data_IF_011948033300
#
_entry.id   IF_011948033300
#
_cell.length_a   1.000
_cell.length_b   1.000
_cell.length_c   1.000
_cell.angle_alpha   90.00
_cell.angle_beta   90.00
_cell.angle_gamma   90.00
#
_symmetry.space_group_name_H-M   'P 1'
#
loop_
_entity.id
_entity.type
_entity.pdbx_description
1 polymer ?
#
# COMPACT_ATOMS: atom_id res chain seq x y z
N UNK A 1 34.21 -13.42 -35.39
CA UNK A 1 34.31 -11.65 -34.86
C UNK A 1 34.97 -11.22 -33.81
N UNK A 2 36.70 -11.17 -34.23
CA UNK A 2 37.41 -10.49 -33.22
C UNK A 2 37.38 -9.02 -32.74
N UNK A 3 37.18 -8.75 -31.40
CA UNK A 3 37.05 -7.17 -30.91
C UNK A 3 38.70 -6.84 -30.47
N UNK A 4 38.85 -5.78 -31.17
CA UNK A 4 40.32 -5.29 -31.17
C UNK A 4 40.58 -4.89 -29.62
N UNK A 5 42.17 -5.62 -29.54
CA UNK A 5 42.21 -5.01 -27.99
C UNK A 5 42.17 -3.04 -27.61
N UNK A 6 41.44 -2.21 -28.63
CA UNK A 6 41.60 -0.77 -28.04
C UNK A 6 40.05 -1.30 -27.51
N UNK A 7 38.78 -1.94 -27.50
CA UNK A 7 37.93 -1.64 -26.97
C UNK A 7 37.74 -2.74 -25.73
N UNK A 8 38.53 -3.99 -25.68
CA UNK A 8 39.05 -4.78 -24.55
C UNK A 8 39.80 -3.52 -23.66
N UNK A 9 40.26 -2.23 -23.55
CA UNK A 9 41.11 -1.52 -22.85
C UNK A 9 39.94 -0.23 -22.51
N UNK A 10 39.11 0.43 -23.52
CA UNK A 10 38.21 0.77 -22.97
C UNK A 10 36.82 0.22 -22.32
N UNK A 11 37.20 -0.61 -22.37
CA UNK A 11 36.02 -1.69 -21.34
C UNK A 11 36.20 -2.09 -19.94
N UNK A 12 37.56 -2.55 -19.80
CA UNK A 12 38.27 -2.78 -18.19
C UNK A 12 38.32 -1.29 -17.44
N UNK A 13 38.54 0.01 -18.73
CA UNK A 13 38.48 1.02 -17.75
C UNK A 13 36.95 1.83 -17.25
N UNK A 14 36.22 1.16 -17.99
CA UNK A 14 34.68 1.51 -17.75
C UNK A 14 34.67 1.22 -16.01
N UNK A 15 34.32 0.27 -15.48
CA UNK A 15 34.18 -0.28 -15.03
C UNK A 15 34.71 0.45 -13.01
N UNK A 16 36.19 0.12 -13.47
CA UNK A 16 37.46 1.33 -12.56
C UNK A 16 36.81 2.83 -12.79
N UNK A 17 36.95 3.38 -13.69
CA UNK A 17 36.61 4.60 -13.75
C UNK A 17 35.05 5.17 -13.23
N UNK A 18 34.09 3.80 -12.94
CA UNK A 18 32.62 4.16 -12.45
C UNK A 18 32.68 4.06 -10.97
N UNK A 19 33.51 3.35 -10.63
CA UNK A 19 33.71 2.91 -9.09
C UNK A 19 35.07 4.34 -8.72
N UNK A 20 35.83 5.11 -9.18
CA UNK A 20 36.37 5.78 -9.16
C UNK A 20 35.63 7.10 -9.05
N UNK A 21 34.28 7.31 -9.76
CA UNK A 21 33.52 8.19 -10.02
C UNK A 21 32.43 8.20 -8.59
N UNK A 22 32.38 6.90 -8.08
CA UNK A 22 31.18 6.74 -7.07
C UNK A 22 32.22 6.91 -5.96
N UNK A 23 33.28 6.73 -5.44
CA UNK A 23 33.85 7.14 -4.75
C UNK A 23 34.19 8.58 -4.57
N UNK A 24 33.91 9.30 -5.43
CA UNK A 24 34.12 11.00 -5.60
C UNK A 24 32.86 11.65 -4.55
N UNK A 25 31.93 10.75 -5.16
CA UNK A 25 30.70 11.35 -4.76
C UNK A 25 30.00 11.37 -2.80
N UNK A 26 30.80 10.25 -3.04
CA UNK A 26 30.86 9.63 -1.43
C UNK A 26 31.60 10.33 -0.48
N UNK A 27 33.08 10.99 -0.98
CA UNK A 27 34.26 11.83 -0.80
C UNK A 27 33.64 13.44 -0.78
N UNK A 28 32.93 13.63 -1.65
CA UNK A 28 32.13 15.23 -2.02
C UNK A 28 32.22 15.78 -0.38
N UNK A 29 31.46 14.57 0.78
CA UNK A 29 31.10 15.42 1.82
C UNK A 29 29.46 15.95 1.44
N UNK A 30 28.46 15.52 0.16
CA UNK A 30 27.63 15.89 0.27
C UNK A 30 26.73 15.05 1.07
N UNK A 31 26.97 14.15 0.88
CA UNK A 31 25.76 12.82 1.98
C UNK A 31 26.60 12.39 3.17
N UNK A 32 25.33 12.69 4.29
CA UNK A 32 25.56 12.43 5.25
C UNK A 32 26.20 10.92 5.60
N UNK A 33 27.43 10.50 6.30
CA UNK A 33 27.83 9.58 6.51
C UNK A 33 29.42 9.59 6.79
N UNK A 34 30.01 8.55 6.51
CA UNK A 34 31.18 8.44 7.15
C UNK A 34 31.79 6.75 6.23
N UNK A 35 32.97 6.88 5.90
CA UNK A 35 33.65 5.91 5.41
C UNK A 35 33.95 5.16 6.35
N UNK A 36 34.02 3.79 6.05
CA UNK A 36 34.82 2.38 6.93
C UNK A 36 36.21 2.54 6.87
N UNK A 37 37.43 2.72 7.77
CA UNK A 37 38.53 2.64 8.02
C UNK A 37 39.20 2.07 6.79
N UNK A 38 38.80 0.73 6.22
CA UNK A 38 39.36 -0.25 5.08
C UNK A 38 38.77 0.20 4.12
N UNK A 39 39.37 0.92 3.22
CA UNK A 39 39.34 1.35 1.95
C UNK A 39 40.29 1.15 1.04
N UNK A 40 40.18 -0.08 0.09
CA UNK A 40 41.03 -0.40 -0.99
C UNK A 40 41.33 0.01 -2.20
N UNK A 41 42.54 0.06 -3.26
CA UNK A 41 41.62 0.41 -4.74
C UNK A 41 40.56 -0.11 -5.24
N UNK A 42 40.06 -1.07 -4.79
CA UNK A 42 39.17 -2.40 -5.41
C UNK A 42 38.04 -1.88 -4.36
N UNK A 43 37.99 -1.28 -3.31
CA UNK A 43 37.06 -1.82 -2.74
C UNK A 43 36.97 -0.62 -1.51
N UNK A 44 35.34 -0.02 -1.19
CA UNK A 44 35.08 1.48 -0.60
C UNK A 44 33.52 0.70 0.16
N UNK A 45 33.41 1.06 1.81
CA UNK A 45 32.09 0.94 2.61
C UNK A 45 32.28 2.31 2.87
N UNK A 46 30.89 2.85 2.59
CA UNK A 46 30.09 4.14 2.87
C UNK A 46 29.25 4.17 3.79
N UNK A 47 28.85 4.73 5.19
CA UNK A 47 27.67 4.19 6.25
C UNK A 47 27.24 5.96 6.05
N UNK A 48 26.02 5.55 4.98
CA UNK A 48 24.86 6.91 5.45
C UNK A 48 24.69 6.72 7.15
N UNK A 49 24.42 7.85 7.61
CA UNK A 49 23.85 8.24 8.61
C UNK A 49 23.49 9.21 8.48
N UNK A 50 21.70 9.25 8.61
CA UNK A 50 21.36 10.82 8.25
C UNK A 50 21.49 11.61 9.60
N UNK A 51 21.47 11.15 11.27
CA UNK A 51 21.82 11.90 12.07
C UNK A 51 23.40 12.10 12.53
N UNK A 52 23.93 11.75 11.57
CA UNK A 52 25.76 11.63 11.84
C UNK A 52 25.96 12.88 12.66
N UNK A 53 25.88 13.94 12.58
CA UNK A 53 25.95 15.20 13.04
C UNK A 53 25.41 15.05 14.85
N UNK A 54 24.60 14.54 15.28
CA UNK A 54 23.87 14.58 16.29
C UNK A 54 24.48 13.82 17.27
N UNK A 55 24.98 12.45 16.44
CA UNK A 55 25.50 11.15 17.07
C UNK A 55 27.30 11.48 17.17
N UNK A 56 27.78 12.39 16.37
CA UNK A 56 29.26 13.31 16.80
C UNK A 56 29.12 13.94 17.76
N UNK A 57 28.43 14.85 18.13
CA UNK A 57 27.95 15.67 18.71
C UNK A 57 27.93 15.05 20.49
N UNK A 58 27.19 14.16 20.34
CA UNK A 58 26.65 13.47 21.45
C UNK A 58 28.22 12.55 22.01
N UNK A 59 28.84 11.85 21.00
CA UNK A 59 30.19 11.47 21.00
C UNK A 59 31.55 12.10 21.54
N UNK A 60 31.38 13.43 21.02
CA UNK A 60 32.87 14.42 21.27
C UNK A 60 32.19 14.60 23.04
N UNK A 61 30.85 14.89 23.50
CA UNK A 61 30.16 15.31 24.81
C UNK A 61 30.96 14.14 25.68
N UNK A 62 30.79 12.89 25.45
CA UNK A 62 30.95 11.47 26.30
C UNK A 62 32.56 11.47 26.28
N UNK A 63 33.21 11.26 24.90
CA UNK A 63 34.57 11.62 24.88
C UNK A 63 35.21 12.55 26.39
N UNK A 64 34.66 13.48 25.27
CA UNK A 64 35.52 14.97 27.18
C UNK A 64 35.14 14.41 28.64
N UNK A 65 33.81 13.82 28.60
CA UNK A 65 33.94 13.33 30.09
C UNK A 65 35.15 12.46 30.60
N UNK A 66 34.94 10.95 29.82
CA UNK A 66 35.75 9.85 30.00
C UNK A 66 37.11 10.63 30.03
N UNK A 67 37.74 11.40 29.38
CA UNK A 67 38.61 11.78 29.24
C UNK A 67 39.67 12.35 30.35
N UNK A 68 38.64 12.88 30.73
CA UNK A 68 38.81 14.05 32.17
C UNK A 68 39.11 12.87 33.65
N UNK A 69 38.15 11.86 33.45
CA UNK A 69 38.13 11.05 34.88
C UNK A 69 38.39 9.25 34.85
N UNK A 70 39.21 9.24 33.64
CA UNK A 70 40.29 8.19 33.73
C UNK A 70 39.36 7.18 33.98
N UNK A 71 38.31 6.73 33.59
CA UNK A 71 37.63 6.01 33.25
C UNK A 71 38.02 5.02 31.55
N UNK A 72 38.79 3.44 32.15
CA UNK A 72 38.65 2.96 31.09
C UNK A 72 37.95 1.74 31.13
N UNK A 73 36.69 2.10 30.85
CA UNK A 73 35.51 1.36 31.55
C UNK A 73 35.26 1.27 29.49
N UNK A 74 35.30 -0.11 28.80
CA UNK A 74 34.51 0.23 27.40
C UNK A 74 33.21 -0.01 27.80
N UNK A 75 33.05 1.14 26.95
CA UNK A 75 31.45 1.53 26.70
C UNK A 75 31.31 1.48 25.63
N UNK A 76 30.06 0.46 24.94
CA UNK A 76 29.93 -0.01 23.70
C UNK A 76 27.74 0.29 24.27
N UNK A 77 27.56 1.79 22.92
CA UNK A 77 26.75 2.15 23.34
C UNK A 77 25.78 1.85 22.27
N UNK A 78 24.42 0.90 22.04
CA UNK A 78 23.55 0.81 21.04
C UNK A 78 22.46 2.19 20.73
N UNK A 79 22.39 2.60 19.55
CA UNK A 79 21.33 3.86 19.77
C UNK A 79 20.60 3.39 18.59
N UNK A 80 19.05 3.31 18.77
CA UNK A 80 18.31 2.98 17.70
C UNK A 80 17.80 4.19 17.07
N UNK A 81 17.78 4.35 15.82
CA UNK A 81 17.52 5.46 15.18
C UNK A 81 15.73 5.30 14.91
N UNK A 82 15.42 6.35 14.61
CA UNK A 82 13.90 6.61 13.90
C UNK A 82 14.18 6.45 12.28
N UNK A 83 15.15 7.09 12.12
CA UNK A 83 15.41 6.65 10.42
C UNK A 83 16.31 5.45 9.98
N UNK A 84 16.45 4.96 8.94
CA UNK A 84 17.03 3.93 8.26
C UNK A 84 18.18 4.23 8.12
N UNK A 85 19.36 3.32 8.76
CA UNK A 85 20.58 3.54 8.36
C UNK A 85 21.10 2.93 7.02
N UNK A 86 21.95 2.93 6.38
CA UNK A 86 22.10 2.11 5.35
C UNK A 86 24.17 1.84 5.48
N UNK A 87 24.37 0.79 4.73
CA UNK A 87 25.85 0.92 4.46
C UNK A 87 26.27 0.00 3.26
N UNK A 88 26.81 1.06 2.48
CA UNK A 88 26.75 0.78 1.10
C UNK A 88 28.44 0.22 0.34
N UNK A 89 28.51 -1.15 0.46
CA UNK A 89 29.81 -1.27 0.10
C UNK A 89 30.08 -1.76 -1.28
N UNK A 90 31.21 -0.97 -1.99
CA UNK A 90 30.52 -1.06 -3.54
C UNK A 90 31.86 -1.14 -3.62
N UNK A 91 32.02 -2.35 -4.96
CA UNK A 91 33.52 -3.51 -4.97
C UNK A 91 33.69 -3.69 -6.10
N UNK A 92 35.17 -3.33 -7.14
CA UNK A 92 35.44 -3.80 -8.31
C UNK A 92 35.40 -5.45 -8.25
N UNK A 93 35.56 -6.17 -8.88
CA UNK A 93 35.34 -7.63 -9.13
C UNK A 93 35.43 -8.17 -10.33
N UNK A 94 36.28 -9.37 -10.53
CA UNK A 94 36.39 -10.25 -12.18
C UNK A 94 35.30 -11.38 -11.61
N UNK A 95 34.66 -11.51 -12.99
CA UNK A 95 33.77 -12.87 -12.77
C UNK A 95 35.41 -14.26 -13.45
N UNK A 96 34.47 -15.54 -13.42
CA UNK A 96 35.50 -16.26 -13.53
C UNK A 96 36.05 -16.26 -15.00
N UNK A 97 35.27 -15.71 -15.99
CA UNK A 97 35.80 -15.52 -17.42
C UNK A 97 36.47 -14.41 -17.52
N UNK A 98 37.29 -14.15 -16.33
CA UNK A 98 38.00 -12.48 -16.26
C UNK A 98 37.46 -11.63 -16.80
N UNK A 99 36.08 -11.53 -16.39
CA UNK A 99 35.30 -9.96 -17.24
C UNK A 99 35.11 -9.49 -15.86
N UNK A 100 35.17 -8.06 -16.09
CA UNK A 100 35.55 -6.73 -14.79
C UNK A 100 33.87 -6.60 -14.55
N UNK A 101 33.45 -6.26 -13.55
CA UNK A 101 32.27 -5.60 -13.44
C UNK A 101 32.29 -5.28 -11.67
N UNK A 102 31.18 -4.53 -11.52
CA UNK A 102 31.19 -3.31 -10.50
C UNK A 102 29.99 -4.07 -9.63
N UNK A 103 30.23 -4.35 -8.05
CA UNK A 103 28.77 -4.25 -7.03
C UNK A 103 28.44 -3.57 -6.52
N UNK A 104 27.40 -2.98 -6.03
CA UNK A 104 26.90 -2.11 -5.12
C UNK A 104 26.00 -2.67 -4.12
N UNK A 105 26.29 -3.32 -2.85
CA UNK A 105 25.97 -3.97 -1.86
C UNK A 105 25.10 -3.04 -0.71
N UNK A 106 23.97 -3.16 -0.89
CA UNK A 106 23.13 -2.15 0.41
C UNK A 106 22.79 -2.65 1.69
N UNK A 107 23.33 -2.35 2.48
CA UNK A 107 22.57 -3.14 3.86
C UNK A 107 21.70 -2.05 4.78
N UNK A 108 21.13 -2.56 5.18
CA UNK A 108 19.97 -1.61 5.95
C UNK A 108 20.39 -1.69 7.68
N UNK A 109 20.04 -1.18 8.62
CA UNK A 109 20.21 -1.06 9.65
C UNK A 109 19.52 -0.03 10.48
N UNK A 110 18.81 -0.69 11.70
CA UNK A 110 17.66 0.43 12.73
C UNK A 110 18.80 0.95 13.82
N UNK A 111 19.92 0.41 13.68
CA UNK A 111 21.02 0.64 15.03
C UNK A 111 21.79 0.63 14.84
N UNK A 112 22.89 1.64 15.69
CA UNK A 112 23.93 2.01 15.75
C UNK A 112 25.01 1.67 16.84
N UNK A 113 25.89 1.27 16.70
CA UNK A 113 27.01 0.47 17.96
C UNK A 113 27.71 2.08 17.69
N UNK A 114 28.15 2.53 18.85
CA UNK A 114 29.10 3.35 18.90
C UNK A 114 30.31 2.78 20.02
N UNK A 115 31.12 2.87 19.69
CA UNK A 115 32.25 2.84 20.80
C UNK A 115 33.11 4.18 20.98
N UNK A 116 32.88 3.88 22.19
CA UNK A 116 33.31 5.51 22.74
C UNK A 116 35.17 5.61 23.18
N UNK A 117 35.34 4.53 23.14
CA UNK A 117 36.62 4.43 23.44
C UNK A 117 38.12 4.84 21.89
N UNK A 118 37.43 4.47 21.06
CA UNK A 118 38.06 4.62 19.22
C UNK A 118 37.76 6.32 18.96
N UNK A 119 38.13 6.47 18.35
CA UNK A 119 38.00 8.27 17.84
C UNK A 119 36.92 8.09 16.61
N UNK A 120 37.05 6.31 15.84
CA UNK A 120 37.01 6.26 14.44
C UNK A 120 35.74 5.16 14.39
N UNK A 121 35.38 4.25 15.80
CA UNK A 121 34.69 2.97 15.64
C UNK A 121 32.63 3.46 15.74
N UNK A 122 32.39 3.91 14.85
CA UNK A 122 30.83 4.07 14.45
C UNK A 122 31.17 1.93 13.39
N UNK A 123 30.19 1.53 14.49
CA UNK A 123 29.77 0.08 14.14
C UNK A 123 28.31 0.34 13.20
N UNK A 124 27.91 -0.26 12.67
CA UNK A 124 26.30 -0.26 12.38
C UNK A 124 26.12 -1.91 12.27
N UNK A 125 25.55 -2.56 12.75
CA UNK A 125 24.17 -3.56 13.15
C UNK A 125 24.19 -3.89 11.54
N UNK A 126 24.71 -4.54 11.11
CA UNK A 126 24.72 -4.94 9.22
C UNK A 126 24.09 -6.49 9.67
N UNK A 127 22.63 -6.74 8.97
CA UNK A 127 21.85 -7.79 8.82
C UNK A 127 22.05 -8.14 7.25
N UNK A 128 21.47 -9.49 6.87
CA UNK A 128 21.84 -9.77 5.26
C UNK A 128 21.77 -8.36 4.66
N UNK A 129 22.53 -8.47 3.72
CA UNK A 129 22.16 -7.72 2.15
C UNK A 129 20.54 -7.12 1.68
N UNK A 130 20.31 -5.96 2.20
CA UNK A 130 18.66 -5.58 1.17
C UNK A 130 18.83 -6.01 0.29
N UNK A 131 20.13 -5.50 -0.67
CA UNK A 131 19.88 -5.76 -1.97
C UNK A 131 21.38 -5.21 -2.74
N UNK A 132 21.83 -5.93 -3.53
CA UNK A 132 23.25 -5.86 -4.53
C UNK A 132 22.45 -5.24 -6.27
N UNK A 133 23.33 -4.20 -6.57
CA UNK A 133 23.32 -4.06 -7.71
C UNK A 133 24.87 -4.35 -9.06
N UNK A 134 24.43 -4.95 -10.23
CA UNK A 134 25.87 -5.66 -10.58
C UNK A 134 25.80 -4.62 -11.82
N UNK A 135 26.77 -4.02 -12.14
CA UNK A 135 27.14 -3.08 -13.41
C UNK A 135 28.37 -4.17 -14.14
N UNK A 136 28.19 -4.42 -15.21
CA UNK A 136 29.16 -5.33 -16.26
C UNK A 136 29.82 -4.31 -17.31
N UNK A 137 31.08 -4.45 -17.19
CA UNK A 137 31.55 -3.84 -18.27
C UNK A 137 31.10 -3.44 -19.71
N UNK A 138 30.13 -4.36 -20.40
CA UNK A 138 29.15 -3.40 -21.38
C UNK A 138 27.83 -2.60 -20.52
N UNK A 139 28.25 -2.08 -19.67
CA UNK A 139 27.34 -1.03 -19.09
C UNK A 139 25.91 -1.85 -18.04
N UNK A 140 25.55 -3.63 -18.84
CA UNK A 140 24.14 -3.83 -18.05
C UNK A 140 23.98 -3.98 -16.84
N UNK A 141 23.28 -3.74 -16.57
CA UNK A 141 22.83 -3.51 -15.10
C UNK A 141 21.70 -4.66 -14.17
N UNK A 142 22.03 -5.06 -13.09
CA UNK A 142 21.01 -6.34 -12.61
C UNK A 142 20.91 -6.08 -11.28
N UNK A 143 19.84 -6.56 -10.91
CA UNK A 143 20.02 -6.81 -9.11
C UNK A 143 19.40 -7.85 -8.88
N UNK A 144 20.19 -8.22 -7.51
CA UNK A 144 19.67 -9.63 -6.73
C UNK A 144 19.73 -9.57 -5.76
N UNK A 145 18.57 -10.44 -5.04
CA UNK A 145 18.31 -10.28 -3.69
C UNK A 145 18.56 -11.69 -3.00
N UNK A 146 18.22 -11.48 -1.54
CA UNK A 146 19.27 -12.80 -1.09
C UNK A 146 19.09 -14.12 -1.33
N UNK A 147 18.16 -14.53 -2.16
CA UNK A 147 18.57 -15.89 -3.02
C UNK A 147 19.31 -15.91 -4.27
N UNK A 148 20.36 -15.10 -4.36
CA UNK A 148 21.10 -14.86 -5.68
C UNK A 148 20.09 -14.91 -7.45
N UNK A 149 19.28 -14.66 -7.12
CA UNK A 149 18.63 -14.90 -8.69
C UNK A 149 18.59 -13.34 -9.27
N UNK A 150 19.22 -12.92 -10.33
CA UNK A 150 19.76 -11.49 -11.07
C UNK A 150 18.37 -11.28 -12.29
N UNK A 151 18.20 -10.35 -11.83
CA UNK A 151 16.96 -9.68 -13.01
C UNK A 151 17.74 -8.56 -13.36
N UNK A 152 16.91 -7.83 -14.47
CA UNK A 152 17.75 -6.55 -14.88
C UNK A 152 17.03 -5.51 -13.83
N UNK A 153 18.16 -4.43 -13.55
CA UNK A 153 17.27 -3.64 -12.72
C UNK A 153 16.43 -2.72 -12.85
N UNK A 154 15.52 -2.47 -12.26
CA UNK A 154 14.45 -1.71 -12.33
C UNK A 154 14.12 -0.31 -11.91
N UNK A 155 13.88 0.83 -12.24
CA UNK A 155 13.87 2.11 -11.11
C UNK A 155 13.40 2.02 -10.12
N UNK A 156 12.20 1.00 -9.50
CA UNK A 156 11.77 0.80 -8.61
C UNK A 156 12.71 0.48 -7.44
N UNK A 157 14.24 -0.26 -7.92
CA UNK A 157 14.93 -0.86 -6.82
C UNK A 157 15.90 -0.19 -6.34
N UNK A 158 15.96 1.18 -7.12
CA UNK A 158 16.57 2.64 -7.06
C UNK A 158 16.20 3.53 -5.31
N UNK A 159 14.63 3.00 -5.64
CA UNK A 159 14.00 3.61 -4.42
C UNK A 159 14.48 4.05 -3.06
N UNK A 160 15.57 2.90 -2.79
CA UNK A 160 15.48 3.53 -1.10
C UNK A 160 16.80 3.01 -1.05
N UNK A 161 17.45 3.97 -0.02
CA UNK A 161 18.99 3.74 0.86
C UNK A 161 20.16 4.30 0.13
N UNK A 162 19.96 4.27 -1.52
CA UNK A 162 21.08 4.79 -2.12
C UNK A 162 20.57 6.93 -2.31
N UNK A 163 21.72 7.37 -2.35
CA UNK A 163 21.73 8.76 -2.39
C UNK A 163 21.53 9.35 -4.38
N UNK A 164 21.01 10.18 -4.00
CA UNK A 164 20.41 10.80 -5.45
C UNK A 164 20.94 11.26 -6.68
N UNK A 165 22.45 11.35 -5.88
CA UNK A 165 23.96 11.57 -6.92
C UNK A 165 24.24 10.56 -7.30
N UNK A 166 24.12 9.21 -6.41
CA UNK A 166 24.31 7.97 -7.06
C UNK A 166 23.42 7.59 -7.71
N UNK A 167 22.14 7.94 -7.48
CA UNK A 167 20.67 7.44 -9.06
C UNK A 167 21.34 8.12 -9.91
N UNK A 168 21.37 9.40 -10.04
CA UNK A 168 21.57 9.89 -11.18
C UNK A 168 22.48 9.19 -12.15
N UNK A 169 23.79 9.00 -11.53
CA UNK A 169 24.74 8.16 -12.01
C UNK A 169 24.31 6.93 -12.44
N UNK A 170 23.66 6.43 -11.96
CA UNK A 170 23.01 5.09 -12.60
C UNK A 170 22.47 5.44 -13.64
N UNK A 171 21.28 6.32 -14.06
CA UNK A 171 20.31 6.50 -15.09
C UNK A 171 20.80 6.74 -15.96
N UNK A 172 22.32 8.04 -15.66
CA UNK A 172 23.31 8.17 -16.71
C UNK A 172 23.69 7.17 -17.90
N UNK A 173 23.75 6.16 -17.22
CA UNK A 173 24.40 4.90 -18.03
C UNK A 173 23.07 4.65 -18.80
N UNK A 174 22.23 4.95 -19.05
CA UNK A 174 21.09 4.41 -20.15
C UNK A 174 20.15 5.58 -20.64
N UNK A 175 20.33 6.95 -19.43
CA UNK A 175 19.27 7.73 -19.90
C UNK A 175 20.04 9.56 -20.60
N UNK A 176 21.11 9.49 -21.26
CA UNK A 176 22.16 10.49 -21.52
C UNK A 176 21.27 11.34 -22.29
N UNK A 177 20.72 10.92 -23.07
CA UNK A 177 19.32 11.66 -24.33
C UNK A 177 18.50 12.32 -23.65
N UNK A 178 18.08 11.81 -22.45
CA UNK A 178 16.12 12.08 -22.16
C UNK A 178 16.64 13.08 -20.05
N UNK A 179 15.69 13.73 -20.23
CA UNK A 179 15.96 14.32 -19.07
C UNK A 179 14.38 13.46 -18.17
N UNK A 180 13.91 13.21 -18.27
CA UNK A 180 12.76 12.17 -17.71
C UNK A 180 13.33 11.52 -16.45
N UNK A 181 14.49 11.19 -16.73
CA UNK A 181 14.98 10.80 -14.93
C UNK A 181 15.11 12.02 -14.02
N UNK A 182 15.58 12.68 -14.50
CA UNK A 182 15.29 14.17 -13.44
C UNK A 182 14.07 14.29 -12.73
N UNK A 183 12.78 14.48 -13.67
CA UNK A 183 11.91 14.44 -12.83
C UNK A 183 11.04 12.87 -11.83
N UNK A 184 12.34 12.06 -11.99
CA UNK A 184 11.81 10.75 -11.62
C UNK A 184 12.56 10.96 -10.14
N UNK A 185 13.97 11.64 -9.85
CA UNK A 185 14.31 11.93 -8.99
C UNK A 185 13.35 12.87 -8.03
N UNK A 186 13.38 14.27 -8.90
CA UNK A 186 12.75 15.58 -7.88
C UNK A 186 11.66 14.78 -7.52
N UNK A 187 10.07 14.08 -8.03
CA UNK A 187 9.35 13.62 -8.39
C UNK A 187 9.21 12.66 -6.38
N UNK A 188 10.52 11.82 -6.46
CA UNK A 188 10.41 10.77 -5.89
C UNK A 188 9.69 9.32 -6.39
N UNK A 189 9.84 9.48 -7.97
CA UNK A 189 8.99 8.67 -8.55
C UNK A 189 9.55 7.63 -9.03
N UNK A 190 9.17 6.09 -8.31
CA UNK A 190 10.27 4.90 -8.87
C UNK A 190 9.47 3.81 -9.38
N UNK A 191 9.11 3.89 -10.19
CA UNK A 191 8.14 2.72 -11.12
C UNK A 191 8.69 1.82 -11.54
N UNK A 192 8.23 0.62 -11.35
CA UNK A 192 8.73 -0.74 -11.57
C UNK A 192 9.39 -1.05 -13.67
N UNK A 193 9.18 0.20 -13.73
CA UNK A 193 10.17 0.03 -14.97
C UNK A 193 11.67 -0.30 -15.40
N UNK A 194 11.82 -0.99 -16.49
CA UNK A 194 13.67 -1.82 -16.50
C UNK A 194 14.21 -0.11 -16.86
N UNK A 195 15.53 0.33 -15.99
CA UNK A 195 16.26 1.56 -15.58
C UNK A 195 17.04 1.31 -17.27
N UNK A 196 17.11 0.26 -18.15
CA UNK A 196 17.59 0.26 -19.71
C UNK A 196 16.45 1.14 -20.70
N UNK A 197 15.02 1.13 -20.13
CA UNK A 197 13.87 1.16 -20.99
C UNK A 197 13.60 2.57 -20.86
N UNK A 198 14.22 3.77 -20.32
CA UNK A 198 13.86 5.17 -19.44
C UNK A 198 14.14 5.68 -20.99
N UNK A 199 15.48 5.40 -21.72
CA UNK A 199 15.66 6.13 -22.72
C UNK A 199 15.05 6.38 -24.01
N UNK A 200 13.37 5.26 -23.30
CA UNK A 200 12.45 5.57 -24.36
C UNK A 200 11.54 6.65 -24.36
N UNK A 201 11.81 7.17 -23.30
CA UNK A 201 10.83 8.45 -22.90
C UNK A 201 11.55 9.51 -22.91
N UNK A 202 10.69 10.50 -23.31
CA UNK A 202 11.41 12.29 -23.51
C UNK A 202 10.69 12.89 -22.07
N UNK A 203 9.61 12.72 -22.17
CA UNK A 203 8.94 12.92 -20.83
C UNK A 203 8.07 12.81 -19.71
N UNK A 204 7.23 13.15 -19.25
CA UNK A 204 6.45 12.47 -18.38
C UNK A 204 5.32 12.29 -19.14
N UNK A 205 4.69 12.80 -19.71
CA UNK A 205 3.53 12.55 -20.75
C UNK A 205 3.43 11.73 -21.75
N UNK A 206 4.63 11.09 -22.63
CA UNK A 206 4.65 10.18 -23.23
C UNK A 206 5.29 8.85 -22.76
N UNK A 207 5.76 8.83 -21.40
CA UNK A 207 5.86 7.78 -20.74
C UNK A 207 4.68 7.17 -20.18
N UNK A 208 3.55 7.98 -19.67
CA UNK A 208 2.28 7.71 -19.10
C UNK A 208 0.84 7.65 -19.83
N UNK A 209 0.80 7.97 -21.27
CA UNK A 209 0.50 7.68 -22.84
C UNK A 209 0.85 6.24 -23.19
N UNK A 210 2.30 5.80 -22.72
CA UNK A 210 2.41 4.55 -23.44
C UNK A 210 2.05 3.61 -22.39
N UNK A 211 2.07 4.12 -21.43
CA UNK A 211 1.53 3.16 -20.06
C UNK A 211 0.34 2.97 -19.53
N UNK A 212 -0.08 3.32 -20.09
CA UNK A 212 -2.01 3.71 -20.03
C UNK A 212 -2.64 3.66 -20.96
N UNK A 213 -2.12 3.61 -21.90
CA UNK A 213 -2.47 3.98 -23.36
C UNK A 213 -3.76 4.91 -23.94
N UNK A 214 -4.10 6.07 -23.14
CA UNK A 214 -4.31 7.17 -23.07
C UNK A 214 -3.63 8.73 -23.57
N UNK A 215 -4.79 9.13 -24.05
CA UNK A 215 -4.25 10.99 -24.63
C UNK A 215 -4.28 11.26 -23.48
N UNK A 216 -3.13 12.62 -23.16
CA UNK A 216 -2.75 13.12 -21.90
C UNK A 216 -2.95 14.70 -22.30
N UNK A 217 -2.96 15.84 -21.72
CA UNK A 217 -2.96 17.30 -22.24
C UNK A 217 -1.02 17.77 -21.30
N UNK A 218 -1.09 18.31 -22.59
CA UNK A 218 0.57 18.93 -22.47
C UNK A 218 0.81 19.13 -20.63
N UNK A 219 0.03 20.06 -20.46
CA UNK A 219 0.17 20.58 -19.30
C UNK A 219 0.43 19.59 -17.94
N UNK A 220 0.37 18.40 -18.24
CA UNK A 220 0.57 17.21 -17.26
C UNK A 220 1.76 17.33 -17.09
N UNK A 221 3.08 17.43 -17.67
CA UNK A 221 4.69 17.49 -17.82
C UNK A 221 4.84 18.44 -16.45
N UNK A 222 4.22 19.37 -16.07
CA UNK A 222 4.18 20.32 -15.16
C UNK A 222 3.69 19.51 -13.47
N UNK A 223 2.97 18.51 -13.67
CA UNK A 223 2.74 17.83 -12.43
C UNK A 223 3.34 17.25 -11.86
N UNK A 224 3.48 16.60 -10.42
CA UNK A 224 4.26 15.58 -9.76
C UNK A 224 3.82 14.35 -10.39
N UNK A 225 5.05 13.35 -10.74
CA UNK A 225 4.44 12.05 -11.68
C UNK A 225 3.67 11.16 -10.46
N UNK A 226 3.80 10.75 -9.18
CA UNK A 226 3.10 10.26 -8.88
C UNK A 226 1.16 10.84 -8.67
N UNK A 227 1.36 11.81 -8.79
CA UNK A 227 0.01 12.35 -9.21
C UNK A 227 -0.90 12.23 -10.64
N UNK A 228 0.35 11.94 -11.69
CA UNK A 228 0.12 11.37 -12.71
C UNK A 228 -0.39 9.92 -12.87
N UNK A 229 0.14 9.31 -12.18
CA UNK A 229 0.15 8.29 -12.16
C UNK A 229 -1.19 7.27 -11.15
N UNK A 230 -1.49 8.45 -10.53
CA UNK A 230 -2.87 8.06 -9.44
C UNK A 230 -4.60 8.66 -10.92
N UNK A 231 -3.62 9.76 -11.28
CA UNK A 231 -5.10 10.12 -12.13
C UNK A 231 -5.15 9.12 -13.70
N UNK A 232 -4.36 8.97 -13.72
CA UNK A 232 -4.57 7.64 -15.30
C UNK A 232 -4.88 6.69 -14.42
N UNK A 233 -4.53 5.90 -13.18
CA UNK A 233 -5.52 4.69 -12.86
C UNK A 233 -6.90 4.81 -12.65
N UNK A 234 -7.59 6.30 -11.85
CA UNK A 234 -8.79 6.83 -12.37
C UNK A 234 -9.75 7.30 -13.64
N UNK A 235 -8.77 7.32 -14.40
CA UNK A 235 -9.43 7.77 -15.70
C UNK A 235 -10.04 6.43 -17.02
N UNK A 236 -9.27 5.20 -16.11
CA UNK A 236 -10.65 3.99 -16.57
C UNK A 236 -11.63 3.73 -16.28
N UNK A 237 -12.02 4.53 -14.99
CA UNK A 237 -13.75 4.64 -14.17
C UNK A 237 -14.38 5.26 -14.73
N UNK A 238 -13.93 6.47 -15.20
CA UNK A 238 -14.78 7.55 -15.65
C UNK A 238 -15.33 7.51 -16.78
N UNK A 239 -16.29 8.41 -16.88
CA UNK A 239 -16.45 8.48 -18.39
C UNK A 239 -15.89 9.34 -19.55
N UNK A 240 -15.49 8.64 -20.35
CA UNK A 240 -14.63 9.36 -21.49
C UNK A 240 -14.71 10.85 -21.74
N UNK A 241 -15.81 11.41 -22.07
CA UNK A 241 -15.73 12.73 -21.95
C UNK A 241 -15.44 13.86 -20.73
N UNK A 242 -15.17 13.46 -19.38
CA UNK A 242 -15.18 13.73 -18.26
C UNK A 242 -13.52 13.62 -18.00
N UNK A 243 -12.50 13.07 -19.27
CA UNK A 243 -11.30 12.52 -18.88
C UNK A 243 -10.34 14.15 -18.61
N UNK A 244 -10.90 15.52 -19.50
CA UNK A 244 -10.06 16.45 -19.40
C UNK A 244 -10.39 17.50 -18.44
N UNK A 245 -11.74 17.13 -17.22
CA UNK A 245 -12.24 17.60 -16.24
C UNK A 245 -11.21 16.65 -14.96
N UNK A 246 -10.94 15.63 -15.05
CA UNK A 246 -9.96 14.78 -14.58
C UNK A 246 -8.76 15.10 -14.28
N UNK A 247 -7.85 15.18 -15.90
CA UNK A 247 -6.62 15.85 -15.72
C UNK A 247 -6.38 17.48 -15.14
N UNK A 248 -7.52 18.04 -15.37
CA UNK A 248 -7.50 19.68 -15.04
C UNK A 248 -7.68 20.00 -13.02
N UNK A 249 -8.06 18.80 -12.97
CA UNK A 249 -8.43 18.46 -11.14
C UNK A 249 -7.36 19.12 -10.76
N UNK A 250 -7.54 19.88 -9.13
CA UNK A 250 -6.83 20.27 -8.29
C UNK A 250 -6.71 18.52 -7.56
N UNK A 251 -5.47 18.02 -7.68
CA UNK A 251 -5.15 16.68 -7.49
C UNK A 251 -3.74 16.81 -7.16
N UNK A 252 -3.14 18.16 -6.54
CA UNK A 252 -1.65 17.76 -6.62
C UNK A 252 -0.98 18.01 -5.37
N UNK A 253 -2.18 17.87 -4.00
CA UNK A 253 -2.18 17.86 -2.62
C UNK A 253 -1.74 16.39 -2.04
N UNK A 254 -1.67 15.51 -2.46
CA UNK A 254 -1.42 14.21 -1.88
C UNK A 254 -0.25 13.55 -1.16
N UNK A 255 0.26 14.65 -0.86
CA UNK A 255 1.28 15.08 0.18
C UNK A 255 0.62 15.26 1.45
N UNK A 256 -0.43 15.88 1.66
CA UNK A 256 -0.67 16.63 2.44
C UNK A 256 -1.90 15.39 3.69
N UNK A 257 -2.67 14.36 3.76
CA UNK A 257 -2.97 13.59 4.79
C UNK A 257 -3.32 12.16 4.10
N UNK A 258 -4.03 11.57 3.42
CA UNK A 258 -4.66 10.40 3.66
C UNK A 258 -3.81 9.14 2.56
N UNK A 259 -3.04 9.79 1.14
CA UNK A 259 -2.02 9.19 0.40
C UNK A 259 -1.01 9.31 0.95
N UNK A 260 -0.36 9.84 1.65
CA UNK A 260 1.12 10.11 1.29
C UNK A 260 1.52 9.36 2.67
N UNK A 261 1.02 8.74 2.92
CA UNK A 261 1.50 7.06 3.32
C UNK A 261 1.82 6.48 2.53
N UNK A 262 3.06 6.31 2.45
CA UNK A 262 3.65 5.25 1.46
C UNK A 262 3.42 3.90 1.33
N UNK A 263 2.52 3.60 1.87
CA UNK A 263 2.02 2.34 2.11
C UNK A 263 1.82 1.28 1.06
N UNK A 264 1.56 2.38 -0.46
CA UNK A 264 0.89 1.31 -1.61
C UNK A 264 1.65 1.08 -2.87
N UNK A 265 2.07 -0.17 -2.86
CA UNK A 265 3.00 0.13 -3.75
C UNK A 265 2.63 0.20 -5.08
N UNK A 266 3.74 0.94 -6.04
CA UNK A 266 3.40 0.92 -7.35
C UNK A 266 3.33 0.33 -8.48
N UNK A 267 2.46 -0.86 -8.72
CA UNK A 267 2.22 -2.19 -9.59
C UNK A 267 0.80 -2.19 -9.90
N UNK A 268 0.90 -3.11 -11.10
CA UNK A 268 -0.55 -3.36 -11.64
C UNK A 268 -1.38 -3.98 -11.50
N UNK A 269 -0.81 -4.74 -10.01
CA UNK A 269 -2.31 -4.96 -9.24
C UNK A 269 -3.04 -4.11 -8.18
N UNK A 270 -2.10 -3.09 -7.99
CA UNK A 270 -2.69 -1.93 -6.79
C UNK A 270 -2.97 -0.36 -8.06
N UNK A 271 -3.17 -0.73 -8.95
CA UNK A 271 -3.81 0.41 -10.12
C UNK A 271 -5.42 0.69 -9.94
N UNK A 272 -6.43 -0.35 -9.54
CA UNK A 272 -7.28 -0.08 -8.97
C UNK A 272 -7.87 0.70 -8.09
N UNK A 273 -6.80 -0.20 -6.43
CA UNK A 273 -7.14 0.51 -5.14
C UNK A 273 -6.70 2.03 -5.55
N UNK A 274 -5.86 2.35 -6.37
CA UNK A 274 -5.10 3.72 -6.83
C UNK A 274 -5.92 4.48 -7.04
N UNK A 275 -6.91 4.16 -8.81
CA UNK A 275 -7.56 4.54 -8.73
C UNK A 275 -9.31 4.91 -8.05
N UNK A 276 -9.37 3.97 -7.40
CA UNK A 276 -10.58 4.46 -6.53
C UNK A 276 -9.94 5.50 -5.15
N UNK A 277 -9.42 5.31 -4.63
CA UNK A 277 -8.96 6.43 -3.76
C UNK A 277 -8.37 7.86 -4.26
N UNK A 278 -7.65 8.12 -5.89
CA UNK A 278 -7.91 8.98 -6.43
C UNK A 278 -9.28 9.98 -6.52
N UNK A 279 -10.20 8.82 -7.21
CA UNK A 279 -11.38 9.40 -7.45
C UNK A 279 -12.33 9.17 -6.04
N UNK A 280 -12.33 9.20 -4.54
CA UNK A 280 -12.65 9.31 -3.74
C UNK A 280 -12.21 10.99 -3.26
N UNK A 281 -10.61 10.98 -3.31
CA UNK A 281 -10.40 12.97 -3.25
C UNK A 281 -11.02 13.65 -4.06
N UNK A 282 -11.06 13.67 -4.99
CA UNK A 282 -11.64 14.41 -5.97
C UNK A 282 -13.00 14.57 -5.95
N UNK A 283 -13.83 13.24 -5.58
CA UNK A 283 -15.25 13.75 -5.36
C UNK A 283 -15.49 14.49 -4.12
N UNK A 284 -14.96 13.70 -2.77
CA UNK A 284 -14.81 13.99 -1.44
C UNK A 284 -14.30 15.98 -1.70
N UNK A 285 -13.46 16.25 -2.43
CA UNK A 285 -13.41 18.13 -2.36
C UNK A 285 -14.34 18.19 -2.93
N UNK A 286 -15.39 18.08 -4.22
CA UNK A 286 -16.48 18.63 -4.93
C UNK A 286 -17.60 18.29 -3.86
N UNK A 287 -17.74 17.45 -3.05
CA UNK A 287 -18.72 17.48 -2.07
C UNK A 287 -18.36 16.99 -0.78
N UNK A 288 -18.17 17.72 -0.29
CA UNK A 288 -17.61 18.36 1.69
C UNK A 288 -18.31 17.60 2.56
N UNK A 289 -20.08 18.00 1.70
CA UNK A 289 -21.12 17.49 2.51
C UNK A 289 -21.76 15.85 2.55
N UNK A 290 -21.29 15.19 1.81
CA UNK A 290 -21.06 13.41 2.08
C UNK A 290 -20.95 13.06 3.16
N UNK A 291 -21.78 11.74 3.17
CA UNK A 291 -20.79 10.91 4.27
C UNK A 291 -19.85 10.07 3.28
N UNK A 292 -18.56 9.75 4.36
CA UNK A 292 -17.20 8.85 3.87
C UNK A 292 -17.86 7.53 3.19
N UNK A 293 -18.37 7.10 4.15
CA UNK A 293 -19.10 5.89 3.78
C UNK A 293 -19.83 5.59 2.21
N UNK A 294 -21.05 6.64 2.58
CA UNK A 294 -21.59 6.47 0.94
C UNK A 294 -20.78 6.46 0.03
N UNK A 295 -20.05 7.62 0.01
CA UNK A 295 -18.80 7.92 -1.10
C UNK A 295 -17.95 6.79 -1.90
N UNK A 296 -17.51 6.37 -0.73
CA UNK A 296 -16.72 4.92 -0.30
C UNK A 296 -17.79 3.65 -1.13
N UNK A 297 -18.94 3.82 -0.99
CA UNK A 297 -20.00 2.86 -1.29
C UNK A 297 -20.11 2.68 -2.88
N UNK A 298 -20.59 4.39 -2.96
CA UNK A 298 -20.75 4.44 -4.54
C UNK A 298 -19.65 4.36 -5.41
N UNK A 299 -18.19 4.16 -5.20
CA UNK A 299 -17.20 4.28 -5.94
C UNK A 299 -16.93 2.75 -6.18
N UNK A 300 -16.64 2.06 -5.00
CA UNK A 300 -16.77 0.34 -5.13
C UNK A 300 -17.83 -0.21 -6.11
N UNK A 301 -19.15 -0.06 -5.52
CA UNK A 301 -19.94 -0.40 -6.10
C UNK A 301 -19.95 0.03 -7.74
N UNK A 302 -19.71 1.53 -8.03
CA UNK A 302 -19.58 1.57 -9.78
C UNK A 302 -18.64 0.83 -10.23
N UNK A 303 -17.24 0.56 -9.58
CA UNK A 303 -16.23 -0.23 -9.71
C UNK A 303 -16.60 -1.52 -10.08
N UNK A 304 -16.70 -1.77 -9.38
CA UNK A 304 -17.33 -3.55 -9.18
C UNK A 304 -18.19 -3.93 -10.28
N UNK A 305 -19.55 -3.11 -10.32
CA UNK A 305 -20.34 -3.15 -11.73
C UNK A 305 -20.07 -2.46 -13.15
N UNK A 306 -18.65 -2.30 -13.15
CA UNK A 306 -18.14 -1.42 -14.42
C UNK A 306 -18.93 -0.41 -15.06
N UNK A 307 -19.84 0.40 -14.00
CA UNK A 307 -20.57 1.76 -14.02
C UNK A 307 -19.19 2.98 -14.32
N UNK A 308 -19.03 3.80 -15.32
CA UNK A 308 -18.43 4.40 -15.16
C UNK A 308 -19.11 5.47 -13.91
N UNK A 309 -17.70 6.43 -12.98
CA UNK A 309 -17.99 6.99 -12.50
C UNK A 309 -18.00 8.58 -13.16
N UNK A 310 -19.42 9.09 -12.62
CA UNK A 310 -19.19 10.84 -12.73
C UNK A 310 -19.08 11.41 -11.90
N UNK A 311 -17.68 11.79 -12.24
CA UNK A 311 -16.84 12.69 -11.32
C UNK A 311 -17.23 14.45 -10.79
N UNK A 312 -18.23 14.58 -11.64
CA UNK A 312 -19.39 15.92 -11.71
C UNK A 312 -20.43 15.50 -11.11
N UNK A 313 -20.89 14.27 -10.77
CA UNK A 313 -21.88 14.19 -9.74
C UNK A 313 -21.71 14.88 -8.44
N UNK A 314 -23.20 15.80 -7.95
CA UNK A 314 -23.57 16.13 -7.22
C UNK A 314 -24.13 15.23 -5.88
N UNK A 315 -24.08 15.79 -4.74
CA UNK A 315 -24.56 14.85 -3.83
C UNK A 315 -26.02 13.89 -3.92
N UNK A 316 -26.73 14.78 -4.32
CA UNK A 316 -28.25 14.19 -5.05
C UNK A 316 -28.11 13.28 -5.90
N UNK A 317 -26.87 13.36 -7.22
CA UNK A 317 -26.98 12.29 -8.19
C UNK A 317 -26.35 11.43 -7.71
N UNK A 318 -25.38 11.56 -6.54
CA UNK A 318 -24.56 10.08 -5.84
C UNK A 318 -25.33 9.06 -4.84
N UNK A 319 -26.46 9.67 -4.30
CA UNK A 319 -27.03 9.00 -3.62
C UNK A 319 -28.19 7.99 -4.55
N UNK A 320 -28.98 8.78 -5.63
CA UNK A 320 -29.54 8.39 -6.58
C UNK A 320 -28.64 7.31 -6.95
N UNK A 321 -27.59 7.14 -7.91
CA UNK A 321 -26.74 5.86 -8.05
C UNK A 321 -26.63 5.13 -7.28
N UNK A 322 -25.89 5.67 -6.08
CA UNK A 322 -26.13 4.58 -5.02
C UNK A 322 -26.77 3.68 -4.63
N UNK A 323 -28.09 3.81 -4.78
CA UNK A 323 -29.26 3.67 -4.20
C UNK A 323 -29.32 2.69 -5.50
N UNK A 324 -29.64 3.07 -6.58
CA UNK A 324 -29.77 2.13 -8.07
C UNK A 324 -28.81 0.99 -7.85
N UNK A 325 -27.26 1.52 -7.43
CA UNK A 325 -26.37 0.34 -7.80
C UNK A 325 -26.48 -0.77 -6.28
N UNK A 326 -27.05 -0.23 -5.06
CA UNK A 326 -26.90 -1.57 -4.07
C UNK A 326 -27.65 -2.67 -4.60
N UNK A 327 -28.57 -3.11 -5.10
CA UNK A 327 -29.47 -3.94 -5.91
C UNK A 327 -28.57 -4.72 -6.65
N UNK A 328 -28.17 -4.62 -7.56
CA UNK A 328 -27.24 -4.84 -8.74
C UNK A 328 -25.86 -5.27 -8.39
N UNK A 329 -25.08 -4.46 -7.51
CA UNK A 329 -24.15 -5.23 -6.56
C UNK A 329 -24.16 -5.87 -5.71
N UNK A 330 -25.45 -6.34 -5.28
CA UNK A 330 -25.76 -7.21 -4.04
C UNK A 330 -26.29 -8.43 -5.03
N UNK A 331 -26.62 -8.51 -6.36
CA UNK A 331 -27.14 -9.33 -6.80
C UNK A 331 -25.81 -10.16 -7.66
N UNK A 332 -24.99 -9.43 -7.79
CA UNK A 332 -23.75 -9.83 -8.55
C UNK A 332 -22.36 -10.15 -7.51
N UNK A 333 -22.40 -9.60 -6.10
CA UNK A 333 -21.34 -10.19 -5.25
C UNK A 333 -22.16 -11.57 -4.84
N UNK A 334 -23.38 -12.05 -4.15
CA UNK A 334 -23.70 -12.88 -3.68
C UNK A 334 -23.98 -14.01 -5.17
N UNK A 335 -23.75 -13.74 -6.45
CA UNK A 335 -23.64 -14.85 -7.72
C UNK A 335 -23.02 -16.20 -7.38
N UNK A 336 -23.71 -17.19 -7.27
CA UNK A 336 -23.21 -18.78 -6.98
C UNK A 336 -22.69 -18.95 -5.33
N UNK A 337 -23.37 -17.69 -4.76
CA UNK A 337 -23.11 -18.25 -3.43
C UNK A 337 -24.82 -19.02 -2.76
N UNK A 338 -24.42 -19.95 -2.02
CA UNK A 338 -25.68 -20.81 -1.40
C UNK A 338 -25.97 -19.69 0.30
N UNK A 339 -27.55 -20.16 0.41
CA UNK A 339 -27.73 -19.19 1.36
C UNK A 339 -27.67 -20.51 2.34
N UNK A 340 -27.09 -20.55 3.51
CA UNK A 340 -26.91 -21.48 4.42
C UNK A 340 -26.89 -21.07 6.49
N UNK A 341 -28.05 -21.16 6.94
CA UNK A 341 -27.80 -21.03 8.50
C UNK A 341 -26.75 -21.77 8.79
N UNK A 342 -26.12 -22.02 9.50
CA UNK A 342 -24.62 -22.77 9.90
C UNK A 342 -24.96 -23.39 11.12
N UNK A 343 -24.92 -24.66 11.16
CA UNK A 343 -24.67 -24.94 13.07
C UNK A 343 -24.29 -24.35 14.52
N UNK A 344 -25.17 -23.66 14.57
CA UNK A 344 -24.84 -22.47 15.60
C UNK A 344 -26.55 -22.35 16.60
N UNK A 345 -26.37 -21.46 17.24
CA UNK A 345 -27.33 -21.54 18.77
C UNK A 345 -28.54 -20.57 17.30
N UNK A 346 -28.06 -19.46 16.60
CA UNK A 346 -28.99 -18.78 15.90
C UNK A 346 -29.85 -19.45 15.30
N UNK A 347 -29.74 -20.87 14.66
CA UNK A 347 -30.31 -21.47 13.71
C UNK A 347 -31.33 -22.13 15.14
N UNK A 348 -31.55 -22.13 16.13
CA UNK A 348 -32.76 -22.79 16.62
C UNK A 348 -33.25 -21.87 16.83
N UNK A 349 -33.02 -20.42 16.98
CA UNK A 349 -33.75 -18.94 17.68
C UNK A 349 -34.84 -18.96 16.86
N UNK A 350 -36.43 -19.54 16.95
CA UNK A 350 -37.16 -19.82 16.47
C UNK A 350 -38.64 -18.45 17.32
N UNK A 351 -38.80 -17.64 16.87
CA UNK A 351 -39.55 -16.18 17.76
C UNK A 351 -41.21 -16.73 16.91
N UNK A 352 -42.24 -15.85 17.75
CA UNK A 352 -43.44 -15.96 16.91
C UNK A 352 -43.67 -15.29 16.47
N UNK A 353 -44.86 -15.30 15.89
CA UNK A 353 -45.40 -14.19 14.96
C UNK A 353 -45.46 -12.44 15.49
N UNK A 354 -45.46 -12.08 15.33
CA UNK A 354 -45.39 -11.35 13.90
C UNK A 354 -43.70 -11.73 13.25
N UNK A 355 -42.54 -12.24 13.76
CA UNK A 355 -41.80 -12.49 13.22
C UNK A 355 -41.34 -13.56 12.19
N UNK A 356 -40.72 -13.78 11.39
CA UNK A 356 -40.07 -14.60 10.08
C UNK A 356 -38.80 -13.86 9.83
N UNK A 357 -38.47 -15.87 9.96
CA UNK A 357 -36.67 -15.52 9.60
C UNK A 357 -36.52 -15.45 8.31
N UNK A 358 -35.88 -14.76 7.80
CA UNK A 358 -35.48 -14.81 6.46
C UNK A 358 -34.98 -16.30 6.27
N UNK A 359 -34.99 -17.42 5.10
CA UNK A 359 -34.58 -18.41 5.39
C UNK A 359 -34.06 -18.46 3.18
N UNK A 360 -33.81 -17.37 2.66
CA UNK A 360 -33.89 -17.83 1.58
C UNK A 360 -32.98 -16.62 0.95
N UNK A 361 -31.94 -16.62 0.01
CA UNK A 361 -30.99 -15.70 -0.82
C UNK A 361 -32.14 -14.45 -0.95
N UNK A 362 -33.15 -15.53 -1.96
CA UNK A 362 -34.32 -14.21 -2.92
C UNK A 362 -35.25 -13.37 -1.48
N UNK A 363 -35.53 -14.05 -0.61
CA UNK A 363 -36.09 -13.02 0.64
C UNK A 363 -35.29 -12.23 1.27
N UNK A 364 -34.04 -12.37 1.33
CA UNK A 364 -32.90 -11.25 2.01
C UNK A 364 -33.10 -10.17 0.60
N UNK A 365 -32.90 -10.72 -0.16
CA UNK A 365 -32.84 -9.58 -1.51
C UNK A 365 -33.70 -8.79 -1.57
N UNK A 366 -35.11 -9.66 -0.95
CA UNK A 366 -36.52 -8.70 -1.54
C UNK A 366 -36.79 -7.78 -0.10
N UNK A 367 -35.99 -8.07 0.92
CA UNK A 367 -36.10 -7.76 2.09
C UNK A 367 -35.43 -5.95 2.34
N UNK A 368 -34.28 -6.43 0.95
CA UNK A 368 -33.57 -5.46 1.33
C UNK A 368 -34.34 -4.41 0.22
N UNK A 369 -35.10 -4.91 -0.63
CA UNK A 369 -35.51 -4.13 -1.95
C UNK A 369 -36.72 -2.96 -1.22
N UNK A 370 -37.53 -3.80 -0.32
CA UNK A 370 -38.65 -3.38 0.50
C UNK A 370 -38.24 -2.45 1.07
N UNK A 371 -37.07 -2.30 1.91
CA UNK A 371 -36.84 -1.39 3.17
C UNK A 371 -35.95 -0.39 2.91
N UNK A 372 -35.23 -0.30 1.16
CA UNK A 372 -34.01 0.51 0.74
C UNK A 372 -33.19 0.53 1.55
N UNK A 373 -32.55 -0.62 2.20
CA UNK A 373 -31.57 -0.81 2.82
C UNK A 373 -30.53 -1.91 2.25
N UNK A 374 -29.34 -2.49 2.93
CA UNK A 374 -27.97 -3.09 2.41
C UNK A 374 -28.10 -4.93 3.25
N UNK A 375 -28.92 -5.14 3.64
CA UNK A 375 -29.18 -6.47 4.45
C UNK A 375 -28.84 -7.02 3.36
N UNK A 376 -28.97 -7.51 2.16
CA UNK A 376 -28.54 -8.28 1.43
C UNK A 376 -27.07 -8.49 1.16
N UNK A 377 -26.16 -7.13 1.79
CA UNK A 377 -25.17 -7.77 1.75
C UNK A 377 -24.40 -9.02 2.95
N UNK A 378 -25.48 -8.84 3.73
CA UNK A 378 -25.21 -9.86 4.41
C UNK A 378 -25.36 -11.60 4.55
N UNK A 379 -25.06 -11.98 3.17
CA UNK A 379 -25.33 -12.70 2.78
C UNK A 379 -24.28 -14.26 3.49
N UNK A 380 -23.07 -13.43 3.17
CA UNK A 380 -21.88 -13.84 3.70
C UNK A 380 -22.25 -13.40 5.14
N UNK A 381 -22.49 -13.27 6.11
CA UNK A 381 -22.38 -12.54 7.71
C UNK A 381 -23.23 -14.07 8.08
N UNK A 382 -24.17 -14.52 8.02
CA UNK A 382 -25.16 -15.42 7.63
C UNK A 382 -24.67 -16.32 7.83
N UNK A 383 -24.39 -16.68 6.25
CA UNK A 383 -23.37 -18.29 6.18
C UNK A 383 -21.91 -18.91 7.16
N UNK A 384 -21.43 -17.45 7.34
CA UNK A 384 -20.29 -17.68 8.53
C UNK A 384 -20.67 -17.86 10.44
N UNK A 385 -22.42 -17.66 10.16
CA UNK A 385 -22.68 -17.68 11.57
C UNK A 385 -22.60 -16.30 12.37
N UNK A 386 -22.24 -15.42 11.78
CA UNK A 386 -22.18 -14.41 12.65
C UNK A 386 -23.60 -13.32 12.82
N UNK A 387 -24.97 -13.53 12.25
CA UNK A 387 -26.12 -13.48 12.59
C UNK A 387 -27.23 -13.74 11.66
N UNK A 388 -28.43 -13.82 11.89
CA UNK A 388 -29.57 -14.46 11.16
C UNK A 388 -30.19 -13.13 11.25
N UNK A 389 -31.40 -12.99 10.01
CA UNK A 389 -32.21 -11.78 9.63
C UNK A 389 -33.75 -12.09 10.31
N UNK A 390 -34.42 -11.51 10.69
CA UNK A 390 -35.85 -11.64 11.17
C UNK A 390 -36.60 -10.70 10.40
N UNK A 391 -37.40 -10.76 9.61
CA UNK A 391 -38.33 -9.29 9.14
C UNK A 391 -39.82 -9.69 10.23
N UNK A 392 -40.67 -8.15 10.36
CA UNK A 392 -41.52 -8.35 11.14
C UNK A 392 -42.72 -7.26 11.19
N UNK A 393 -43.73 -7.38 10.59
CA UNK A 393 -44.71 -6.28 10.81
C UNK A 393 -45.20 -5.52 12.06
N UNK A 394 -44.87 -4.55 12.77
CA UNK A 394 -45.09 -4.36 14.30
C UNK A 394 -45.69 -2.79 14.01
N UNK A 395 -46.59 -2.08 14.27
CA UNK A 395 -47.06 -0.89 14.68
C UNK A 395 -47.17 -0.03 13.28
N UNK A 396 -47.61 -1.15 12.36
CA UNK A 396 -47.44 -0.45 10.74
C UNK A 396 -46.31 0.05 10.57
N UNK A 397 -45.14 -0.65 11.14
CA UNK A 397 -43.68 -0.73 10.40
C UNK A 397 -43.45 -1.93 10.20
N UNK A 398 -43.03 -1.98 8.57
CA UNK A 398 -41.98 -3.31 8.23
C UNK A 398 -40.65 -3.41 8.93
N UNK A 399 -40.02 -3.98 9.67
CA UNK A 399 -38.98 -4.28 10.24
C UNK A 399 -37.90 -5.17 9.29
N UNK A 400 -36.49 -5.01 9.68
CA UNK A 400 -35.39 -5.75 9.50
C UNK A 400 -34.90 -5.85 10.57
N UNK A 401 -34.65 -6.97 11.16
CA UNK A 401 -33.88 -7.66 12.53
C UNK A 401 -32.52 -8.10 12.51
N UNK A 402 -31.60 -7.40 12.44
CA UNK A 402 -30.05 -8.12 12.53
C UNK A 402 -30.13 -8.96 13.85
N UNK A 403 -30.10 -10.15 14.18
CA UNK A 403 -29.78 -11.03 15.21
C UNK A 403 -28.42 -11.63 15.85
N UNK A 404 -27.77 -11.09 15.97
CA UNK A 404 -26.59 -12.01 16.56
C UNK A 404 -26.28 -12.55 18.33
N UNK A 405 -25.33 -13.73 17.79
CA UNK A 405 -24.78 -14.42 19.07
C UNK A 405 -23.14 -14.25 19.68
N UNK A 406 -23.54 -14.30 20.34
CA UNK A 406 -21.79 -13.88 21.14
C UNK A 406 -21.90 -15.22 21.52
N UNK A 407 -20.46 -15.75 21.29
CA UNK A 407 -19.72 -17.44 21.45
C UNK A 407 -19.44 -16.95 23.22
N UNK A 408 -18.70 -15.55 23.77
CA UNK A 408 -18.24 -16.06 24.52
C UNK A 408 -18.66 -15.56 25.73
N UNK A 409 -19.93 -14.43 25.69
CA UNK A 409 -20.71 -14.34 27.14
C UNK A 409 -22.38 -15.24 26.52
N UNK A 410 -22.09 -16.36 25.81
CA UNK A 410 -23.41 -17.47 25.24
C UNK A 410 -24.43 -16.43 25.37
N UNK A 411 -25.18 -15.29 24.70
CA UNK A 411 -25.87 -14.33 24.58
C UNK A 411 -26.05 -13.94 23.38
N UNK A 412 -27.86 -13.82 23.25
CA UNK A 412 -27.88 -12.86 21.92
C UNK A 412 -28.24 -11.22 22.41
N UNK A 413 -28.25 -11.26 20.91
CA UNK A 413 -28.37 -9.57 21.16
C UNK A 413 -29.27 -9.24 19.43
N UNK A 414 -30.01 -8.27 19.80
CA UNK A 414 -29.97 -7.69 18.68
C UNK A 414 -29.43 -6.20 18.39
N UNK A 415 -28.96 -6.72 16.71
CA UNK A 415 -27.97 -5.69 16.66
C UNK A 415 -28.69 -4.46 15.85
N UNK A 416 -29.28 -4.44 14.71
CA UNK A 416 -30.13 -3.82 14.20
C UNK A 416 -31.26 -4.30 14.41
N UNK A 417 -32.39 -2.58 14.60
CA UNK A 417 -33.72 -2.84 14.23
C UNK A 417 -34.46 -2.18 13.69
N UNK A 418 -34.15 -1.96 11.71
CA UNK A 418 -34.43 -1.07 11.46
C UNK A 418 -36.03 -0.98 10.34
N UNK A 419 -36.52 0.10 10.07
CA UNK A 419 -37.55 0.19 9.09
C UNK A 419 -36.64 1.13 7.68
N UNK A 420 -38.08 1.72 6.95
CA UNK A 420 -37.13 2.25 5.73
C UNK A 420 -35.96 2.82 5.69
N UNK A 421 -34.98 2.83 4.63
CA UNK A 421 -33.88 3.90 5.35
C UNK A 421 -32.62 3.62 6.07
N UNK A 422 -32.83 2.68 6.76
CA UNK A 422 -32.07 2.34 7.46
C UNK A 422 -32.52 3.49 9.04
N UNK A 423 -33.43 3.87 8.80
CA UNK A 423 -34.05 4.79 10.05
C UNK A 423 -34.67 3.79 11.64
N UNK A 424 -33.97 3.98 12.42
CA UNK A 424 -34.52 3.76 13.76
C UNK A 424 -36.20 3.02 13.86
N UNK A 425 -36.74 2.35 14.27
CA UNK A 425 -37.62 1.44 14.85
C UNK A 425 -37.61 2.43 16.25
N UNK A 426 -38.75 2.83 16.32
CA UNK A 426 -39.60 3.63 17.57
C UNK A 426 -38.88 2.65 18.87
N UNK A 427 -38.49 3.04 20.43
CA UNK A 427 -37.73 2.80 21.52
C UNK A 427 -38.71 1.41 21.93
N UNK A 428 -39.39 1.65 22.33
CA UNK A 428 -40.82 0.77 22.84
C UNK A 428 -40.32 -0.46 21.92
N UNK A 429 -40.59 -0.34 20.14
CA UNK A 429 -40.65 -1.14 19.14
C UNK A 429 -39.28 -2.55 19.64
N UNK A 430 -38.50 -1.24 20.13
CA UNK A 430 -36.79 -1.88 19.79
C UNK A 430 -36.48 -3.14 21.21
N UNK A 431 -37.33 -2.12 22.50
CA UNK A 431 -37.04 -2.89 23.59
C UNK A 431 -38.22 -3.94 23.33
N UNK A 432 -39.45 -4.09 23.02
CA UNK A 432 -40.63 -5.09 22.54
C UNK A 432 -39.49 -6.61 21.92
N UNK A 433 -39.14 -5.94 20.88
CA UNK A 433 -38.03 -6.74 19.90
C UNK A 433 -37.03 -7.38 20.78
N UNK A 434 -36.20 -6.72 21.53
CA UNK A 434 -35.14 -7.29 22.83
C UNK A 434 -36.21 -8.51 23.14
N UNK A 435 -36.78 -7.93 24.10
CA UNK A 435 -37.61 -9.36 25.28
C UNK A 435 -37.94 -10.27 24.37
N UNK A 436 -38.59 -10.11 23.48
CA UNK A 436 -38.68 -11.20 22.75
C UNK A 436 -37.99 -12.14 22.12
N UNK A 437 -36.84 -11.72 21.67
CA UNK A 437 -35.04 -12.87 21.58
C UNK A 437 -34.79 -12.96 22.95
N UNK A 438 -35.06 -12.38 23.93
CA UNK A 438 -34.29 -12.95 25.18
C UNK A 438 -35.02 -14.00 25.81
N UNK A 439 -36.57 -14.23 25.47
CA UNK A 439 -37.33 -15.12 25.79
C UNK A 439 -37.12 -16.30 25.36
N UNK A 440 -36.87 -16.48 23.98
CA UNK A 440 -36.76 -17.31 23.36
C UNK A 440 -35.21 -18.03 23.32
N UNK A 441 -33.99 -17.22 23.51
CA UNK A 441 -32.55 -18.04 23.94
C UNK A 441 -32.51 -18.81 24.13
N UNK A 442 -33.42 -18.91 25.52
CA UNK A 442 -32.92 -20.06 26.08
C UNK A 442 -33.43 -21.56 25.66
N UNK A 443 -34.13 -21.85 25.49
CA UNK A 443 -34.80 -22.29 24.17
C UNK A 443 -33.81 -22.90 23.01
N UNK A 444 -33.35 -21.62 22.49
CA UNK A 444 -32.68 -21.87 20.68
C UNK A 444 -31.03 -22.77 21.56
N UNK A 445 -30.65 -22.17 22.91
CA UNK A 445 -29.42 -22.63 23.66
C UNK A 445 -29.72 -23.99 23.98
N UNK A 446 -30.35 -24.55 24.12
CA UNK A 446 -30.65 -25.41 24.98
C UNK A 446 -30.81 -26.86 23.58
N UNK A 447 -31.27 -26.16 22.49
CA UNK A 447 -31.88 -26.87 21.48
C UNK A 447 -30.47 -27.32 20.48
N UNK A 448 -29.60 -26.45 21.15
CA UNK A 448 -28.14 -26.82 19.77
C UNK A 448 -27.65 -27.30 20.59
N UNK A 449 -27.20 -27.48 21.71
CA UNK A 449 -26.68 -28.58 23.27
C UNK A 449 -27.02 -29.33 23.14
N UNK A 450 -28.44 -29.92 22.68
CA UNK A 450 -28.99 -31.10 22.60
C UNK A 450 -28.29 -31.97 21.63
N UNK A 451 -28.07 -31.40 20.34
CA UNK A 451 -27.84 -31.86 19.01
C UNK A 451 -26.36 -31.78 19.02
N UNK A 452 -25.63 -31.15 19.71
CA UNK A 452 -24.00 -31.11 19.37
C UNK A 452 -23.83 -32.37 20.11
N UNK A 453 -24.49 -32.59 21.39
CA UNK A 453 -24.30 -33.93 21.89
C UNK A 453 -24.64 -35.16 21.62
N UNK A 454 -25.58 -35.16 20.31
CA UNK A 454 -25.95 -36.10 19.68
C UNK A 454 -24.88 -36.35 18.47
N UNK A 455 -24.29 -35.18 17.86
CA UNK A 455 -23.36 -35.69 16.54
C UNK A 455 -22.10 -35.85 17.57
N UNK A 456 -21.68 -35.93 19.02
CA UNK A 456 -20.49 -36.30 19.33
C UNK A 456 -20.53 -37.84 19.78
N UNK A 457 -21.66 -38.35 19.71
CA UNK A 457 -21.80 -39.87 19.79
C UNK A 457 -21.74 -40.48 18.47
#
# INVERSE_FOLDING_TARGET
MYISDSEINEQENFCKNFYNKLYQIFKSGNIKGIFDKETSSDEFTFKIIPEIDEIMTIKNAISNVSSKNSFKSYVLTKINTPNINACIKVQNRISENNKPYLTITIFTSHSIGIDWNNTNNIKLKMYNPYRNIIIHENKSIYSSTKNHKYFPLSVSDLRHYLPDEVKRELFLLHSEKTYFWKDMIQDNFYPPIKLTDISKYHNKKEYFEKLFKIELPNSINKRNSKAIYYLCCAAKYINQNQLNILFNSVFDDITKSELSEDRIKLSIRNRKEIGQRCLYHIMRNRNPNISKDTLIDYLDMAVELKEPVDITAGKKKIYKLHDEYVHRYIAKANRGIKFVIPETPLKYLELPEPFYLIKTKSALQLEGKINDNCVGTYLQKINDGHCIIYTADIDEQHLTIDIRYNKKSKKFSVNQCYKKHNQPCKEETLEYVKKIVQEHSKQAITMYQKRNKKSKK
#
